data_IF_365879449705
#
_entry.id   IF_365879449705
#
_cell.length_a   1.000
_cell.length_b   1.000
_cell.length_c   1.000
_cell.angle_alpha   90.00
_cell.angle_beta   90.00
_cell.angle_gamma   90.00
#
_symmetry.space_group_name_H-M   'P 1'
#
loop_
_entity.id
_entity.type
_entity.pdbx_description
1 polymer ?
#
# COMPACT_ATOMS: atom_id res chain seq x y z
N UNK A 1 1.40 7.66 -18.14
CA UNK A 1 2.12 6.76 -19.11
C UNK A 1 3.49 6.44 -18.34
N UNK A 2 3.40 5.03 -18.84
CA UNK A 2 4.36 3.68 -18.27
C UNK A 2 5.52 4.35 -17.71
N UNK A 3 6.35 5.10 -18.81
CA UNK A 3 7.76 5.21 -18.83
C UNK A 3 7.70 6.36 -17.66
N UNK A 4 7.13 7.58 -17.84
CA UNK A 4 7.05 8.41 -16.57
C UNK A 4 7.10 7.88 -15.15
N UNK A 5 6.13 6.58 -14.56
CA UNK A 5 5.95 5.89 -13.72
C UNK A 5 7.45 4.90 -13.52
N UNK A 6 7.77 4.64 -14.39
CA UNK A 6 9.18 4.08 -14.05
C UNK A 6 9.89 5.33 -13.76
N UNK A 7 10.17 6.00 -14.17
CA UNK A 7 11.49 7.09 -14.21
C UNK A 7 10.44 7.47 -12.58
N UNK A 8 9.91 8.19 -12.29
CA UNK A 8 9.42 8.70 -11.18
C UNK A 8 9.91 7.80 -9.74
N UNK A 9 9.30 6.52 -10.20
CA UNK A 9 9.81 4.97 -8.89
C UNK A 9 11.24 5.18 -8.71
N UNK A 10 11.85 4.98 -9.97
CA UNK A 10 13.38 4.96 -9.83
C UNK A 10 14.18 5.83 -8.89
N UNK A 11 13.91 7.16 -9.49
CA UNK A 11 14.08 8.00 -8.65
C UNK A 11 13.60 8.48 -7.45
N UNK A 12 12.15 7.87 -6.55
CA UNK A 12 12.32 7.73 -5.32
C UNK A 12 12.97 6.52 -5.18
N UNK A 13 13.63 5.65 -5.12
CA UNK A 13 14.12 4.69 -4.86
C UNK A 13 15.85 5.08 -4.71
N UNK A 14 16.01 5.78 -5.54
CA UNK A 14 17.98 6.52 -6.00
C UNK A 14 17.65 7.42 -4.45
N UNK A 15 16.55 8.41 -4.53
CA UNK A 15 16.77 8.91 -2.85
C UNK A 15 17.20 8.48 -1.53
N UNK A 16 16.27 7.50 -1.67
CA UNK A 16 16.35 6.18 0.11
C UNK A 16 17.69 5.63 -0.49
N UNK A 17 18.13 5.26 -1.69
CA UNK A 17 19.26 4.64 -1.58
C UNK A 17 20.66 5.57 -0.59
N UNK A 18 20.08 6.61 -1.63
CA UNK A 18 21.55 7.79 -1.23
C UNK A 18 21.43 8.33 0.02
N UNK A 19 20.52 8.06 1.16
CA UNK A 19 19.76 8.71 2.20
C UNK A 19 19.89 10.19 2.30
N UNK A 20 19.28 10.65 1.07
CA UNK A 20 19.30 11.97 0.78
C UNK A 20 17.93 12.49 1.07
N UNK A 21 16.72 11.75 1.25
CA UNK A 21 15.70 11.87 1.48
C UNK A 21 15.34 11.49 2.78
N UNK A 22 15.48 12.84 3.59
CA UNK A 22 14.86 12.70 5.00
C UNK A 22 13.41 12.47 4.91
N UNK A 23 12.63 11.69 5.81
CA UNK A 23 10.64 11.86 6.31
C UNK A 23 10.88 13.25 6.64
N UNK A 24 9.90 13.70 6.01
CA UNK A 24 9.15 15.07 6.68
C UNK A 24 8.16 14.97 7.27
N UNK A 25 8.24 14.60 8.60
CA UNK A 25 7.31 14.49 9.89
C UNK A 25 6.85 15.41 10.28
N UNK A 26 4.90 14.86 10.16
CA UNK A 26 4.01 15.94 10.71
C UNK A 26 3.05 15.68 11.18
N UNK A 27 1.93 16.31 11.95
CA UNK A 27 1.19 15.10 12.82
C UNK A 27 0.02 15.32 11.86
N UNK A 28 -0.82 14.03 11.89
CA UNK A 28 -1.98 13.97 11.01
C UNK A 28 -3.08 13.23 11.06
N UNK A 29 -4.45 13.55 10.26
CA UNK A 29 -5.10 12.54 11.42
C UNK A 29 -5.39 11.48 9.84
N UNK A 30 -5.21 9.79 11.00
CA UNK A 30 -5.21 9.01 10.01
C UNK A 30 -6.31 8.28 9.61
N UNK A 31 -7.59 8.28 10.19
CA UNK A 31 -8.75 8.51 9.39
C UNK A 31 -8.73 9.26 8.20
N UNK A 32 -8.61 10.30 8.69
CA UNK A 32 -8.41 11.57 7.21
C UNK A 32 -7.73 11.02 6.09
N UNK A 33 -6.78 10.35 5.89
CA UNK A 33 -5.80 9.79 4.90
C UNK A 33 -6.81 9.02 4.39
N UNK A 34 -7.44 8.07 5.30
CA UNK A 34 -8.10 6.89 4.63
C UNK A 34 -9.34 7.39 3.74
N UNK A 35 -10.22 8.46 4.31
CA UNK A 35 -11.26 8.55 3.62
C UNK A 35 -10.50 9.04 2.50
N UNK A 36 -9.66 10.08 2.56
CA UNK A 36 -9.20 10.70 1.09
C UNK A 36 -8.46 9.84 -0.22
N UNK A 37 -8.10 8.35 0.50
CA UNK A 37 -7.86 7.54 0.00
C UNK A 37 -8.66 6.71 -0.79
N UNK A 38 -9.97 5.99 -0.03
CA UNK A 38 -11.38 5.66 -0.46
C UNK A 38 -11.84 6.43 -1.49
N UNK A 39 -11.95 8.08 -1.48
CA UNK A 39 -12.21 8.88 -2.41
C UNK A 39 -11.69 8.63 -3.69
N UNK A 40 -10.24 8.69 -3.75
CA UNK A 40 -9.34 8.70 -4.55
C UNK A 40 -9.23 7.40 -5.59
N UNK A 41 -9.71 6.29 -4.99
CA UNK A 41 -9.97 4.85 -5.65
C UNK A 41 -11.21 4.67 -5.71
N UNK A 42 -12.40 5.20 -5.59
CA UNK A 42 -13.79 4.53 -5.70
C UNK A 42 -14.26 4.84 -7.18
N UNK A 43 -13.75 5.53 -8.13
CA UNK A 43 -14.24 5.62 -9.28
C UNK A 43 -13.37 4.81 -9.88
N UNK A 44 -11.27 4.34 -9.61
CA UNK A 44 -11.34 3.97 -10.61
C UNK A 44 -12.30 1.79 -10.24
N UNK A 45 -12.19 1.47 -8.76
CA UNK A 45 -12.91 0.68 -8.62
C UNK A 45 -14.34 0.25 -9.19
N UNK A 46 -15.09 1.29 -8.91
CA UNK A 46 -16.65 1.32 -9.82
C UNK A 46 -15.81 0.92 -11.63
N UNK A 47 -15.13 1.23 -12.08
CA UNK A 47 -14.90 0.65 -13.54
C UNK A 47 -14.60 -0.46 -13.72
N UNK A 48 -13.84 -1.37 -12.80
CA UNK A 48 -14.13 -2.61 -12.13
C UNK A 48 -15.19 -3.06 -11.80
N UNK A 49 -16.54 -2.87 -11.84
CA UNK A 49 -17.51 -2.99 -10.89
C UNK A 49 -17.01 -4.04 -9.43
N UNK A 50 -16.08 -2.91 -8.67
CA UNK A 50 -15.78 -3.78 -7.39
C UNK A 50 -16.61 -3.71 -6.57
N UNK A 51 -16.99 -4.35 -5.57
CA UNK A 51 -17.37 -3.75 -4.19
C UNK A 51 -16.65 -3.01 -2.92
N UNK A 52 -15.76 -1.91 -3.42
CA UNK A 52 -15.36 -1.03 -2.71
C UNK A 52 -15.51 -0.78 -1.00
N UNK A 53 -15.09 -1.06 0.06
CA UNK A 53 -15.74 -0.99 1.33
C UNK A 53 -14.64 -0.13 2.28
N UNK A 54 -14.82 0.68 3.36
CA UNK A 54 -13.66 1.12 4.23
C UNK A 54 -14.61 0.73 5.77
N UNK A 55 -14.00 0.63 6.36
CA UNK A 55 -14.28 -0.10 7.79
C UNK A 55 -13.03 0.69 8.61
N UNK A 56 -13.45 1.64 9.04
CA UNK A 56 -12.56 1.90 10.41
C UNK A 56 -12.83 2.34 11.97
N UNK A 57 -11.75 1.55 12.67
CA UNK A 57 -12.40 1.36 13.88
C UNK A 57 -12.67 2.84 14.52
N UNK A 58 -13.45 3.66 15.55
CA UNK A 58 -13.97 4.76 15.91
C UNK A 58 -12.43 5.32 16.45
N UNK A 59 -12.84 6.43 16.60
CA UNK A 59 -11.49 7.31 17.82
C UNK A 59 -10.18 6.83 17.54
N UNK A 60 -9.54 7.08 16.25
CA UNK A 60 -8.42 6.59 15.91
C UNK A 60 -7.49 7.81 16.17
N UNK A 61 -6.35 7.88 16.04
CA UNK A 61 -5.28 8.84 16.27
C UNK A 61 -4.93 9.28 15.65
N UNK A 62 -4.03 11.18 15.49
CA UNK A 62 -3.15 11.50 14.91
C UNK A 62 -1.98 10.39 14.99
N UNK A 63 -1.28 10.53 14.09
CA UNK A 63 -0.32 9.99 13.86
C UNK A 63 1.04 11.25 13.27
N UNK A 64 1.91 10.58 13.47
CA UNK A 64 3.56 11.20 13.71
C UNK A 64 3.88 10.58 12.07
N UNK A 65 4.30 11.27 10.82
CA UNK A 65 4.62 10.29 9.80
C UNK A 65 4.98 11.52 8.45
N UNK A 66 5.33 11.14 7.87
CA UNK A 66 5.63 11.94 6.11
C UNK A 66 4.37 10.99 5.52
N UNK A 67 3.47 12.62 5.66
CA UNK A 67 2.14 12.28 5.10
C UNK A 67 2.17 11.86 3.57
N UNK A 68 2.77 12.64 3.03
CA UNK A 68 3.00 12.31 1.20
C UNK A 68 3.44 10.89 0.91
N UNK A 69 4.10 10.27 1.74
CA UNK A 69 5.18 9.10 1.23
C UNK A 69 3.47 7.75 1.86
N UNK A 70 3.24 8.65 3.13
CA UNK A 70 2.37 7.37 3.94
C UNK A 70 0.70 7.17 2.80
N UNK A 71 0.66 8.64 2.25
CA UNK A 71 -0.20 7.93 1.01
C UNK A 71 0.44 7.75 -0.44
N UNK A 72 1.41 7.79 -0.37
CA UNK A 72 1.97 6.97 -1.62
C UNK A 72 1.90 5.28 -1.38
N UNK A 73 2.59 4.59 -0.08
CA UNK A 73 2.19 3.62 0.11
C UNK A 73 0.72 2.93 0.27
N UNK A 74 -0.45 3.63 0.43
CA UNK A 74 -1.78 3.19 0.37
C UNK A 74 -2.44 3.46 -1.17
N UNK A 75 -1.84 4.23 -1.85
CA UNK A 75 -2.01 4.09 -3.18
C UNK A 75 -1.51 3.10 -3.69
N UNK A 76 -0.18 2.99 -3.49
CA UNK A 76 0.62 1.55 -3.92
C UNK A 76 -0.45 0.13 -3.64
N UNK A 77 -0.72 -0.06 -2.19
CA UNK A 77 -1.46 -1.29 -2.38
C UNK A 77 -2.82 -1.75 -2.55
N UNK A 78 -3.58 -0.53 -2.74
CA UNK A 78 -4.89 -0.44 -3.32
C UNK A 78 -4.82 0.10 -4.26
N UNK A 79 -4.39 0.55 -5.63
CA UNK A 79 -4.20 0.14 -6.87
C UNK A 79 -3.55 -0.95 -7.82
N UNK A 80 -2.42 -1.74 -6.49
CA UNK A 80 -2.29 -3.51 -6.79
C UNK A 80 -3.52 -4.38 -6.74
N UNK A 81 -4.54 -3.97 -5.24
CA UNK A 81 -5.59 -4.82 -5.61
C UNK A 81 -6.63 -4.96 -6.54
N UNK A 82 -7.19 -3.61 -7.39
CA UNK A 82 -7.81 -3.13 -8.18
C UNK A 82 -7.59 -3.88 -8.93
N UNK A 83 -5.62 -4.00 -9.44
CA UNK A 83 -5.90 -4.34 -10.57
C UNK A 83 -5.85 -5.92 -10.58
N UNK A 84 -5.47 -6.43 -9.39
CA UNK A 84 -5.14 -8.06 -9.54
C UNK A 84 -6.52 -8.64 -8.87
N UNK A 85 -7.95 -8.06 -8.77
CA UNK A 85 -9.26 -8.61 -8.84
C UNK A 85 -9.89 -8.23 -9.89
N UNK A 86 -10.43 -9.75 -10.37
CA UNK A 86 -11.39 -9.41 -11.51
C UNK A 86 -12.48 -8.34 -11.23
N UNK A 87 -12.95 -8.49 -12.39
CA UNK A 87 -14.26 -7.36 -12.58
C UNK A 87 -15.57 -8.21 -11.70
N UNK A 88 -16.23 -7.34 -10.82
CA UNK A 88 -16.90 -7.64 -9.91
C UNK A 88 -16.50 -8.53 -8.48
N UNK A 89 -15.21 -8.20 -8.64
CA UNK A 89 -14.71 -8.77 -7.23
C UNK A 89 -15.09 -7.96 -5.73
N UNK A 90 -14.41 -7.69 -4.79
CA UNK A 90 -14.51 -7.35 -3.75
C UNK A 90 -13.24 -6.94 -3.02
N UNK A 91 -12.89 -5.66 -2.91
CA UNK A 91 -11.64 -5.15 -1.73
C UNK A 91 -12.17 -4.06 -0.30
N UNK A 92 -11.48 -4.82 0.55
CA UNK A 92 -11.79 -3.98 1.72
C UNK A 92 -10.91 -3.83 2.30
N UNK A 93 -10.75 -2.05 2.93
CA UNK A 93 -9.81 -1.88 3.54
C UNK A 93 -10.11 -1.46 4.96
N UNK A 94 -9.21 -1.59 6.23
CA UNK A 94 -9.63 -1.91 7.43
C UNK A 94 -8.83 -1.07 8.37
N UNK A 95 -9.05 -0.42 9.05
CA UNK A 95 -8.19 0.30 9.76
C UNK A 95 -8.55 0.05 11.02
N UNK A 96 -7.34 0.33 11.91
CA UNK A 96 -7.28 0.29 13.56
C UNK A 96 -6.20 0.69 14.13
N UNK A 97 -6.49 0.67 15.14
CA UNK A 97 -5.02 1.09 16.31
C UNK A 97 -5.34 -0.70 17.16
N UNK A 98 -3.99 -0.69 17.36
CA UNK A 98 -3.06 -2.18 18.31
C UNK A 98 -2.23 -0.94 19.32
N UNK A 99 -2.26 -1.10 20.38
CA UNK A 99 -1.19 -0.29 21.67
C UNK A 99 -0.44 1.13 20.75
N UNK A 100 0.51 1.36 20.60
CA UNK A 100 1.33 2.02 20.29
C UNK A 100 1.49 2.55 18.33
N UNK A 101 0.52 1.53 17.98
CA UNK A 101 0.42 1.53 16.20
C UNK A 101 -0.95 1.94 15.73
N UNK A 102 -1.31 2.38 14.49
CA UNK A 102 -2.09 1.86 13.98
C UNK A 102 -1.89 1.26 12.66
N UNK A 103 -2.84 0.24 12.03
CA UNK A 103 -2.83 -0.67 11.31
C UNK A 103 -4.05 -0.12 9.81
N UNK A 104 -3.34 -0.48 8.75
CA UNK A 104 -4.31 -0.79 7.75
C UNK A 104 -4.25 -2.48 7.19
N UNK A 105 -5.68 -2.55 6.80
CA UNK A 105 -5.51 -4.00 6.31
C UNK A 105 -6.52 -3.93 4.78
N UNK A 106 -5.76 -4.47 3.83
CA UNK A 106 -6.58 -4.06 2.68
C UNK A 106 -6.93 -5.79 2.45
N UNK A 107 -7.56 -5.81 1.95
CA UNK A 107 -8.30 -7.34 1.16
C UNK A 107 -9.52 -7.79 0.80
N UNK A 108 -8.17 -8.44 -0.42
CA UNK A 108 -9.39 -8.31 -1.91
C UNK A 108 -9.56 -9.76 -2.01
N UNK A 109 -9.91 -10.51 -3.13
CA UNK A 109 -10.90 -11.79 -3.03
C UNK A 109 -10.78 -11.93 -4.94
N UNK A 110 -9.25 -11.21 -5.01
CA UNK A 110 -8.73 -11.47 -6.47
C UNK A 110 -7.82 -12.94 -7.02
N UNK A 111 -6.95 -12.66 -7.71
CA UNK A 111 -6.50 -13.77 -7.92
C UNK A 111 -5.19 -14.75 -6.70
N UNK A 112 -4.87 -13.65 -6.18
CA UNK A 112 -3.48 -14.09 -5.15
C UNK A 112 -2.46 -14.22 -5.60
N UNK A 113 -1.67 -14.44 -4.79
CA UNK A 113 -0.27 -14.68 -5.15
C UNK A 113 0.13 -16.33 -4.67
N UNK A 114 1.17 -17.02 -5.70
CA UNK A 114 1.36 -18.28 -5.27
C UNK A 114 2.28 -17.99 -4.17
N UNK A 115 2.05 -19.27 -3.06
CA UNK A 115 3.11 -19.76 -2.09
C UNK A 115 4.64 -19.39 -2.36
N UNK A 116 5.01 -19.84 -3.77
CA UNK A 116 6.58 -19.27 -3.81
C UNK A 116 6.56 -18.13 -4.36
N UNK A 117 5.89 -17.41 -4.66
CA UNK A 117 6.17 -15.55 -5.07
C UNK A 117 6.10 -15.06 -3.95
N UNK A 118 5.04 -15.24 -3.05
CA UNK A 118 4.80 -14.13 -1.49
C UNK A 118 6.50 -13.95 -1.32
N UNK A 119 7.29 -14.71 -0.56
CA UNK A 119 8.20 -14.10 -0.41
C UNK A 119 9.38 -12.78 -0.76
N UNK A 120 9.19 -12.87 -2.46
CA UNK A 120 9.78 -12.25 -2.92
C UNK A 120 8.74 -10.78 -4.07
N UNK A 121 7.69 -10.74 -3.54
CA UNK A 121 6.70 -9.39 -3.97
C UNK A 121 7.12 -8.24 -4.26
N UNK A 122 7.68 -7.79 -2.92
CA UNK A 122 8.30 -6.85 -2.61
C UNK A 122 9.95 -6.37 -2.87
N UNK A 123 10.58 -7.20 -3.49
CA UNK A 123 11.61 -6.60 -4.42
C UNK A 123 11.55 -6.43 -5.84
N UNK A 124 12.06 -5.55 -6.01
CA UNK A 124 12.23 -4.50 -6.82
C UNK A 124 11.91 -5.44 -8.42
N UNK A 125 11.19 -4.78 -8.81
CA UNK A 125 10.93 -5.33 -10.56
C UNK A 125 10.07 -6.82 -10.25
N UNK A 126 9.99 -7.42 -9.13
CA UNK A 126 9.56 -8.38 -9.41
C UNK A 126 8.00 -8.66 -9.96
N UNK A 127 7.97 -9.58 -10.25
CA UNK A 127 6.23 -9.30 -10.92
C UNK A 127 5.68 -10.81 -11.33
N UNK A 128 4.68 -11.09 -10.59
CA UNK A 128 4.10 -12.69 -10.54
C UNK A 128 3.42 -13.08 -12.21
N UNK A 129 3.37 -12.49 -12.62
CA UNK A 129 2.98 -12.55 -14.20
C UNK A 129 3.42 -11.49 -14.51
N UNK A 130 4.23 -11.98 -15.18
CA UNK A 130 4.79 -10.73 -16.25
C UNK A 130 4.24 -10.02 -17.56
N UNK A 131 3.71 -11.15 -18.51
CA UNK A 131 2.26 -10.86 -19.30
C UNK A 131 1.40 -10.11 -18.53
N UNK A 132 0.62 -10.27 -18.03
CA UNK A 132 -0.44 -9.55 -16.73
C UNK A 132 -0.13 -8.29 -16.80
N UNK A 133 1.26 -8.37 -15.95
CA UNK A 133 1.95 -6.93 -15.96
C UNK A 133 1.91 -5.88 -16.54
N UNK A 134 2.22 -6.59 -17.97
CA UNK A 134 2.57 -5.55 -18.98
C UNK A 134 1.25 -4.94 -19.04
N UNK A 135 0.45 -5.85 -19.76
CA UNK A 135 -0.92 -5.35 -19.62
C UNK A 135 -1.61 -4.49 -19.49
N UNK A 136 -1.32 -4.48 -17.61
CA UNK A 136 -1.84 -3.65 -17.16
C UNK A 136 -1.10 -2.31 -16.58
N UNK A 137 0.17 -2.10 -17.18
CA UNK A 137 0.76 -1.25 -17.07
C UNK A 137 1.57 -1.12 -15.77
N UNK A 138 1.94 -1.87 -14.79
CA UNK A 138 2.87 -2.38 -13.57
C UNK A 138 4.29 -2.53 -13.86
N UNK A 139 4.90 -1.75 -12.95
CA UNK A 139 6.45 -1.85 -13.10
C UNK A 139 7.35 -2.48 -12.13
N UNK A 140 6.31 -3.00 -11.68
CA UNK A 140 7.29 -4.06 -10.41
C UNK A 140 8.17 -2.86 -9.61
N UNK A 141 7.80 -2.01 -9.13
CA UNK A 141 8.20 -1.15 -8.19
C UNK A 141 7.48 -0.90 -7.26
N UNK A 142 6.29 -0.91 -7.43
CA UNK A 142 5.34 -0.22 -6.47
C UNK A 142 5.12 -0.81 -4.95
N UNK A 143 5.24 -2.28 -5.10
CA UNK A 143 4.91 -2.72 -3.19
C UNK A 143 6.53 -2.28 -2.73
N UNK A 144 7.80 -2.47 -3.47
CA UNK A 144 9.04 -2.35 -3.16
C UNK A 144 9.01 -1.07 -2.84
N UNK A 145 8.66 0.03 -3.23
CA UNK A 145 8.59 1.30 -2.66
C UNK A 145 7.93 1.56 -1.51
N UNK A 146 6.61 0.75 -1.77
CA UNK A 146 6.09 0.60 -0.15
C UNK A 146 7.02 0.33 0.66
N UNK A 147 7.50 -0.95 0.96
CA UNK A 147 8.09 -1.11 1.80
C UNK A 147 9.60 -0.81 2.56
N UNK A 148 10.18 -0.04 1.34
CA UNK A 148 11.36 0.87 1.23
C UNK A 148 10.69 2.15 2.79
N UNK A 149 9.09 3.25 2.36
CA UNK A 149 9.30 4.13 2.49
C UNK A 149 8.21 3.05 4.53
N UNK A 150 7.81 2.19 4.29
CA UNK A 150 7.41 2.23 5.05
C UNK A 150 8.66 1.69 6.22
N UNK A 151 9.89 0.83 6.05
CA UNK A 151 10.80 0.44 6.84
C UNK A 151 10.98 2.01 7.00
N UNK A 152 11.51 2.83 6.49
CA UNK A 152 12.30 3.86 6.80
C UNK A 152 11.37 4.38 8.25
N UNK A 153 9.64 3.98 7.78
CA UNK A 153 8.85 4.55 9.09
C UNK A 153 8.97 3.74 10.33
N UNK A 154 9.94 2.69 10.55
CA UNK A 154 10.42 2.16 11.64
C UNK A 154 8.34 0.73 11.62
N UNK A 155 7.92 1.06 10.65
CA UNK A 155 6.20 0.35 10.58
C UNK A 155 6.99 -1.15 10.11
N UNK A 156 5.30 -2.04 9.90
CA UNK A 156 5.54 -3.19 9.17
C UNK A 156 4.85 -3.39 8.04
N UNK A 157 5.41 -4.08 6.68
CA UNK A 157 4.41 -4.31 5.80
C UNK A 157 4.73 -5.75 4.83
N UNK A 158 3.74 -5.94 5.47
CA UNK A 158 3.62 -7.91 5.10
C UNK A 158 2.28 -8.31 4.48
N UNK A 159 1.99 -9.88 4.02
CA UNK A 159 1.32 -10.01 3.38
C UNK A 159 0.58 -10.57 4.66
N UNK A 160 -0.83 -10.41 5.21
CA UNK A 160 -1.08 -10.96 6.35
C UNK A 160 -2.42 -12.67 5.90
N UNK A 161 -2.14 -13.56 6.96
CA UNK A 161 -2.93 -14.96 6.29
C UNK A 161 -4.49 -14.70 6.34
N UNK A 162 -5.36 -15.14 5.08
CA UNK A 162 -6.58 -15.19 4.62
C UNK A 162 -7.04 -16.30 4.37
N UNK A 163 -7.82 -16.85 4.41
CA UNK A 163 -8.95 -17.87 4.15
C UNK A 163 -9.38 -17.30 2.75
N UNK A 164 -9.31 -18.67 1.79
CA UNK A 164 -10.21 -18.06 0.65
C UNK A 164 -9.59 -17.54 -0.58
N UNK A 165 -9.68 -16.92 -1.42
CA UNK A 165 -8.96 -16.57 -2.40
C UNK A 165 -8.79 -14.83 -2.13
N UNK A 166 -7.31 -14.75 -2.82
CA UNK A 166 -7.12 -13.20 -3.05
C UNK A 166 -5.99 -13.43 -2.20
N UNK A 167 -5.96 -11.74 -1.88
CA UNK A 167 -4.70 -11.14 -0.97
C UNK A 167 -4.75 -10.27 0.36
N UNK A 168 -4.64 -10.33 1.01
CA UNK A 168 -4.44 -9.19 2.55
C UNK A 168 -3.38 -8.81 2.56
N UNK A 169 -2.93 -7.57 2.44
CA UNK A 169 -1.84 -6.96 2.50
C UNK A 169 -2.12 -5.71 4.16
N UNK A 170 -1.23 -6.05 4.76
CA UNK A 170 -0.91 -5.49 6.40
C UNK A 170 -0.12 -4.20 6.08
N UNK A 171 -0.56 -3.21 6.65
CA UNK A 171 0.58 -1.98 7.32
C UNK A 171 0.37 -1.40 8.41
N UNK A 172 1.87 -1.49 9.22
CA UNK A 172 1.04 -0.84 10.63
C UNK A 172 2.49 0.41 10.68
N UNK A 173 1.79 1.56 11.14
CA UNK A 173 2.76 2.75 11.61
C UNK A 173 3.07 2.58 13.32
N UNK A 174 4.09 3.24 13.83
CA UNK A 174 4.18 3.99 14.71
C UNK A 174 3.30 5.10 15.48
N UNK A 175 2.64 5.32 15.81
CA UNK A 175 1.43 6.75 16.25
C UNK A 175 2.47 7.64 16.57
N UNK A 176 3.42 7.88 17.21
CA UNK A 176 4.26 8.35 17.31
C UNK A 176 5.99 8.96 16.54
N UNK A 177 5.39 8.51 15.48
CA UNK A 177 6.12 7.98 14.62
C UNK A 177 7.82 7.45 14.49
N UNK A 178 8.70 7.55 13.78
CA UNK A 178 9.54 6.63 14.27
C UNK A 178 10.37 7.24 14.83
N UNK A 179 11.78 6.54 15.54
CA UNK A 179 12.40 7.09 16.52
C UNK A 179 13.76 7.93 15.96
N UNK A 180 13.85 8.46 16.69
CA UNK A 180 15.65 9.39 15.95
C UNK A 180 16.73 8.75 16.45
N UNK A 181 17.56 8.65 15.65
CA UNK A 181 18.78 7.78 16.05
C UNK A 181 20.05 9.47 15.98
#
# INVERSE_FOLDING_TARGET
>A
DRMTHIVQDLLTLSRFDSGRTDLKLTQFSFSAVLHDLYNAVYMEAQRHSHALELKIEPELPEIVADRERVVQVMMNIVSNSIKYTPDGGRIVISAGRRGDRVWMLVDDNGIGIPPEDRPRIFERFYRVDKARSRQSGGTGLGLSIAKEIIDRHQGVLELADKEGPGLAVRMELKIEGPDHE
#
